data_IF_959438886208
#
_entry.id   IF_959438886208
#
_cell.length_a   1.000
_cell.length_b   1.000
_cell.length_c   1.000
_cell.angle_alpha   90.00
_cell.angle_beta   90.00
_cell.angle_gamma   90.00
#
_symmetry.space_group_name_H-M   'P 1'
#
loop_
_entity.id
_entity.type
_entity.pdbx_description
1 polymer ?
#
# COMPACT_ATOMS: atom_id res chain seq x y z
N UNK A 1 -3.62 -6.61 -5.39
CA UNK A 1 -3.46 -5.52 -6.92
C UNK A 1 -4.01 -4.41 -6.97
N UNK A 2 -3.80 -3.71 -6.63
CA UNK A 2 -4.22 -2.09 -6.72
C UNK A 2 -4.29 -1.60 -8.31
N UNK A 3 -5.43 -0.75 -8.52
CA UNK A 3 -5.37 0.13 -10.10
C UNK A 3 -5.64 1.67 -9.40
N UNK A 4 -4.96 2.82 -10.55
CA UNK A 4 -5.66 3.73 -10.03
C UNK A 4 -6.32 4.30 -10.88
N UNK A 5 -7.08 5.02 -10.53
CA UNK A 5 -8.02 5.85 -11.64
C UNK A 5 -7.91 7.16 -11.24
N UNK A 6 -8.55 8.23 -12.67
CA UNK A 6 -8.54 9.43 -12.28
C UNK A 6 -9.38 10.43 -10.74
N UNK A 7 -10.33 9.66 -10.55
CA UNK A 7 -11.42 10.13 -9.18
C UNK A 7 -11.77 9.17 -7.98
N UNK A 8 -10.97 7.60 -8.09
CA UNK A 8 -10.77 6.86 -6.97
C UNK A 8 -9.93 5.86 -7.26
N UNK A 9 -8.98 5.05 -6.29
CA UNK A 9 -8.69 3.77 -6.65
C UNK A 9 -9.35 2.21 -6.26
N UNK A 10 -9.01 1.44 -7.32
CA UNK A 10 -9.55 0.00 -6.99
C UNK A 10 -7.82 -1.01 -6.18
N UNK A 11 -8.88 -1.86 -5.27
CA UNK A 11 -7.71 -3.08 -4.93
C UNK A 11 -8.79 -3.73 -4.77
N UNK A 12 -7.60 -5.13 -5.63
CA UNK A 12 -7.89 -6.27 -5.84
C UNK A 12 -7.68 -7.23 -4.96
N UNK A 13 -8.51 -8.14 -4.44
CA UNK A 13 -7.94 -9.85 -3.91
C UNK A 13 -8.77 -10.62 -3.58
N UNK A 14 -7.56 -11.81 -3.59
CA UNK A 14 -8.53 -13.24 -4.24
C UNK A 14 -9.45 -13.53 -2.80
N UNK A 15 -10.87 -13.40 -3.18
CA UNK A 15 -12.11 -13.74 -2.47
C UNK A 15 -11.78 -15.27 -1.80
N UNK A 16 -11.38 -16.32 -2.42
CA UNK A 16 -11.41 -17.89 -1.86
C UNK A 16 -9.81 -17.81 -1.45
N UNK A 17 -9.60 -17.20 -0.27
CA UNK A 17 -8.53 -16.92 0.72
C UNK A 17 -8.78 -17.01 1.80
N UNK A 18 -8.25 -16.94 3.38
CA UNK A 18 -8.31 -16.73 4.28
C UNK A 18 -8.30 -15.42 4.70
N UNK A 19 -9.12 -14.59 5.69
CA UNK A 19 -9.51 -13.34 6.18
C UNK A 19 -7.95 -12.40 6.42
N UNK A 20 -7.36 -13.29 6.69
CA UNK A 20 -5.50 -13.06 7.13
C UNK A 20 -4.89 -12.61 6.29
N UNK A 21 -5.35 -13.67 5.05
CA UNK A 21 -4.73 -13.34 3.78
C UNK A 21 -5.06 -12.38 2.74
N UNK A 22 -6.28 -12.05 2.93
CA UNK A 22 -7.04 -10.96 2.52
C UNK A 22 -6.60 -9.85 2.64
N UNK A 23 -6.74 -9.52 4.22
CA UNK A 23 -6.17 -8.27 5.19
C UNK A 23 -4.35 -8.14 4.58
N UNK A 24 -3.55 -9.00 4.67
CA UNK A 24 -2.40 -8.98 3.77
C UNK A 24 -2.24 -8.52 2.54
N UNK A 25 -2.86 -8.93 1.54
CA UNK A 25 -3.03 -8.43 0.64
C UNK A 25 -3.28 -7.21 0.23
N UNK A 26 -4.81 -6.88 0.86
CA UNK A 26 -5.19 -5.33 1.13
C UNK A 26 -4.16 -3.85 1.60
N UNK A 27 -3.29 -4.70 2.69
CA UNK A 27 -2.52 -4.14 3.24
C UNK A 27 -1.42 -3.51 2.60
N UNK A 28 -0.71 -4.89 1.82
CA UNK A 28 0.41 -4.39 0.81
C UNK A 28 -0.14 -3.87 -0.26
N UNK A 29 -0.98 -3.85 -0.83
CA UNK A 29 -1.48 -3.08 -1.68
C UNK A 29 -1.96 -1.52 -1.62
N UNK A 30 -2.08 -1.33 0.05
CA UNK A 30 -2.52 0.12 0.40
C UNK A 30 -0.24 0.52 0.60
N UNK A 31 -0.21 -0.27 1.19
CA UNK A 31 1.61 0.36 1.55
C UNK A 31 2.30 0.56 -0.32
N UNK A 32 1.74 0.16 -0.99
CA UNK A 32 2.26 0.67 -2.77
C UNK A 32 1.65 1.98 -2.99
N UNK A 33 0.13 2.58 -2.99
CA UNK A 33 -0.47 3.32 -2.57
C UNK A 33 0.35 4.49 -2.22
N UNK A 34 0.51 4.50 -0.79
CA UNK A 34 1.63 5.62 -0.22
C UNK A 34 3.03 5.06 -0.79
N UNK A 35 3.45 4.77 -0.91
CA UNK A 35 5.14 5.01 -1.72
C UNK A 35 4.87 5.79 -2.70
N UNK A 36 4.05 5.24 -3.34
CA UNK A 36 3.66 6.04 -4.59
C UNK A 36 3.06 7.36 -4.78
N UNK A 37 2.51 7.79 -3.72
CA UNK A 37 1.90 9.18 -2.89
C UNK A 37 3.76 9.63 -2.53
N UNK A 38 4.12 9.54 -1.93
CA UNK A 38 5.44 9.72 -1.45
C UNK A 38 6.80 10.38 -2.48
N UNK A 39 6.72 9.39 -3.30
CA UNK A 39 7.51 9.46 -4.85
C UNK A 39 7.21 10.84 -5.51
N UNK A 40 5.92 10.91 -5.58
CA UNK A 40 5.01 12.04 -6.72
C UNK A 40 5.49 13.44 -5.61
N UNK A 41 5.51 13.09 -4.40
CA UNK A 41 5.46 14.62 -3.56
C UNK A 41 6.99 15.05 -3.53
N UNK A 42 8.07 13.75 -3.61
CA UNK A 42 9.09 14.15 -3.67
C UNK A 42 9.92 14.67 -5.25
N UNK A 43 9.07 14.07 -6.08
CA UNK A 43 9.22 14.75 -7.59
C UNK A 43 8.54 16.08 -7.55
N UNK A 44 7.59 16.67 -7.13
CA UNK A 44 6.80 17.92 -6.83
C UNK A 44 7.63 19.07 -6.24
N UNK A 45 8.29 18.30 -5.24
CA UNK A 45 9.45 19.12 -4.17
C UNK A 45 10.61 19.58 -5.09
N UNK A 46 10.88 18.49 -6.16
CA UNK A 46 12.59 18.76 -6.68
C UNK A 46 12.66 19.56 -7.77
N UNK A 47 10.92 19.15 -8.48
CA UNK A 47 10.31 20.41 -9.75
C UNK A 47 10.31 21.99 -9.40
N UNK A 48 9.95 22.36 -7.78
CA UNK A 48 10.13 23.63 -7.24
C UNK A 48 11.13 24.07 -7.48
N UNK A 49 12.18 23.93 -7.44
CA UNK A 49 13.81 24.19 -7.14
C UNK A 49 14.66 24.27 -9.06
N UNK A 50 13.89 23.57 -9.81
CA UNK A 50 14.65 23.83 -10.89
C UNK A 50 14.10 24.30 -11.86
N UNK A 51 14.10 25.51 -12.35
CA UNK A 51 13.63 26.48 -13.53
C UNK A 51 13.98 25.87 -14.06
N UNK A 52 13.55 25.36 -15.55
CA UNK A 52 13.88 24.87 -16.79
C UNK A 52 15.10 24.40 -17.49
N UNK A 53 14.78 22.85 -17.77
CA UNK A 53 15.38 22.06 -18.54
C UNK A 53 14.56 21.25 -19.22
N UNK A 54 13.89 20.70 -20.28
CA UNK A 54 12.99 19.90 -21.08
C UNK A 54 14.29 18.56 -21.47
N UNK A 55 14.19 17.81 -20.53
CA UNK A 55 15.00 16.70 -21.07
C UNK A 55 13.41 15.31 -21.07
N UNK A 56 13.16 14.95 -22.18
CA UNK A 56 12.44 13.27 -22.47
C UNK A 56 13.08 12.27 -23.09
N UNK A 57 14.16 11.69 -23.12
CA UNK A 57 14.06 10.34 -23.76
C UNK A 57 12.86 9.64 -23.03
N UNK A 58 12.06 8.64 -24.22
CA UNK A 58 11.50 7.72 -23.57
C UNK A 58 12.33 6.13 -23.28
N UNK A 59 11.79 5.82 -21.92
CA UNK A 59 12.33 4.56 -21.19
C UNK A 59 12.12 3.53 -22.10
N UNK A 60 12.79 2.91 -23.51
CA UNK A 60 12.13 1.89 -24.02
C UNK A 60 12.96 0.71 -23.05
N UNK A 61 12.30 0.48 -22.20
CA UNK A 61 12.54 -1.37 -21.57
C UNK A 61 12.09 -1.67 -20.43
N UNK A 62 10.40 -1.31 -20.65
CA UNK A 62 9.47 -2.22 -20.00
C UNK A 62 8.78 -3.46 -20.96
N UNK A 63 9.53 -4.57 -20.47
CA UNK A 63 8.80 -5.99 -20.99
C UNK A 63 7.52 -5.27 -21.37
N UNK A 64 7.13 -5.94 -22.62
CA UNK A 64 6.17 -5.74 -23.38
C UNK A 64 5.26 -6.70 -22.77
N UNK A 65 4.17 -5.99 -21.88
CA UNK A 65 3.32 -6.36 -21.24
C UNK A 65 1.88 -5.97 -22.38
N UNK A 66 0.82 -7.13 -22.69
CA UNK A 66 0.03 -6.66 -23.96
C UNK A 66 -1.44 -5.92 -22.78
N UNK A 67 -0.54 -4.23 -22.76
CA UNK A 67 -1.65 -3.30 -22.33
C UNK A 67 -2.72 -3.01 -22.40
N UNK A 68 -2.66 -3.10 -24.23
CA UNK A 68 -4.18 -3.13 -24.52
C UNK A 68 -4.68 -4.45 -24.51
N UNK A 69 -4.78 -5.83 -24.76
CA UNK A 69 -5.15 -6.64 -24.24
C UNK A 69 -5.73 -6.97 -23.30
N UNK A 70 -4.84 -6.73 -21.88
CA UNK A 70 -5.50 -6.42 -20.64
C UNK A 70 -6.99 -5.72 -20.24
N UNK A 71 -6.25 -4.46 -21.15
CA UNK A 71 -7.45 -3.49 -20.50
C UNK A 71 -8.80 -3.76 -21.32
N UNK A 72 -8.45 -4.63 -22.25
CA UNK A 72 -9.40 -5.32 -23.04
C UNK A 72 -10.57 -6.13 -22.34
N UNK A 73 -9.78 -7.36 -21.75
CA UNK A 73 -10.16 -8.63 -20.97
C UNK A 73 -10.59 -7.75 -19.41
N UNK A 74 -10.50 -6.82 -18.77
CA UNK A 74 -10.61 -6.22 -17.52
C UNK A 74 -10.56 -4.95 -17.57
N UNK A 75 -11.55 -4.57 -18.26
CA UNK A 75 -11.82 -2.78 -18.51
C UNK A 75 -11.99 -2.09 -17.18
N UNK A 76 -11.95 -2.69 -16.43
CA UNK A 76 -11.80 -1.99 -14.68
C UNK A 76 -10.07 -1.57 -15.02
N UNK A 77 -9.56 -2.09 -15.65
CA UNK A 77 -7.81 -1.40 -15.54
C UNK A 77 -7.61 0.12 -16.59
N UNK A 78 -7.18 0.74 -16.52
CA UNK A 78 -6.75 1.65 -17.38
C UNK A 78 -5.56 1.44 -17.84
N UNK A 79 -5.27 1.40 -19.20
CA UNK A 79 -4.11 1.25 -19.73
C UNK A 79 -2.42 1.40 -18.81
N UNK A 80 -2.60 2.66 -18.40
CA UNK A 80 -1.73 3.13 -17.26
C UNK A 80 -1.61 2.44 -15.94
N UNK A 81 -2.86 2.29 -15.43
CA UNK A 81 -2.81 0.73 -14.32
C UNK A 81 -2.66 -0.80 -14.98
N UNK A 82 -2.53 -0.90 -16.07
CA UNK A 82 -1.51 -2.44 -16.28
C UNK A 82 -0.73 -2.25 -16.33
N UNK A 83 0.07 -1.19 -16.92
CA UNK A 83 1.61 -0.92 -16.99
C UNK A 83 2.13 -1.06 -15.75
N UNK A 84 1.95 -0.36 -14.70
CA UNK A 84 1.98 0.00 -13.11
C UNK A 84 1.75 -1.51 -12.55
N UNK A 85 0.64 -2.37 -12.46
CA UNK A 85 0.62 -3.62 -12.01
C UNK A 85 1.11 -4.67 -12.15
N UNK A 86 1.61 -4.64 -13.83
CA UNK A 86 2.61 -5.62 -14.06
C UNK A 86 3.63 -5.56 -13.38
N UNK A 87 4.53 -4.41 -13.59
CA UNK A 87 6.15 -4.09 -12.96
C UNK A 87 6.02 -4.13 -11.40
N UNK A 88 4.51 -4.18 -10.56
CA UNK A 88 4.75 -4.97 -9.26
C UNK A 88 4.99 -6.05 -8.85
N UNK A 89 4.65 -7.00 -9.46
CA UNK A 89 4.56 -8.28 -9.21
C UNK A 89 5.80 -9.20 -9.08
N UNK A 90 7.26 -8.52 -8.59
CA UNK A 90 8.71 -8.93 -8.73
C UNK A 90 8.91 -8.99 -7.20
N UNK A 91 9.20 -10.01 -6.49
CA UNK A 91 9.93 -9.84 -4.90
C UNK A 91 11.52 -9.19 -5.30
N UNK A 92 12.19 -9.53 -6.07
CA UNK A 92 13.34 -8.67 -6.23
C UNK A 92 13.74 -7.61 -6.29
N UNK A 93 12.48 -6.65 -5.86
CA UNK A 93 13.03 -5.11 -5.33
C UNK A 93 12.32 -5.01 -3.83
N UNK A 94 13.49 -4.39 -3.65
CA UNK A 94 13.40 -3.80 -2.47
C UNK A 94 12.22 -2.94 -1.85
N UNK A 95 11.62 -2.08 -2.65
CA UNK A 95 10.60 -1.43 -2.34
C UNK A 95 9.46 -2.53 -2.06
N UNK A 96 9.31 -3.53 -3.01
CA UNK A 96 8.14 -4.68 -2.77
C UNK A 96 8.52 -5.39 -1.54
N UNK A 97 9.90 -5.61 -0.86
CA UNK A 97 10.25 -5.84 0.33
C UNK A 97 9.78 -4.71 1.40
N UNK A 98 9.75 -3.83 1.36
CA UNK A 98 9.45 -3.13 2.36
C UNK A 98 8.00 -2.93 2.59
N UNK A 99 6.93 -2.97 1.41
CA UNK A 99 5.54 -2.53 1.46
C UNK A 99 4.96 -4.26 2.18
N UNK A 100 5.68 -5.17 1.67
CA UNK A 100 4.82 -6.49 2.97
C UNK A 100 5.42 -6.36 4.06
N UNK A 101 6.83 -6.07 4.34
CA UNK A 101 6.83 -5.86 5.94
C UNK A 101 5.80 -5.07 6.37
N UNK A 102 5.71 -3.76 5.87
CA UNK A 102 4.97 -2.99 6.87
C UNK A 102 3.49 -3.57 7.05
N UNK A 103 3.19 -4.22 5.80
CA UNK A 103 1.52 -5.23 5.88
C UNK A 103 1.99 -6.32 6.56
N UNK A 104 2.64 -7.05 7.08
CA UNK A 104 2.67 -7.61 8.26
C UNK A 104 3.09 -7.29 9.50
N UNK A 105 3.80 -6.11 9.13
CA UNK A 105 4.02 -5.63 10.58
C UNK A 105 2.54 -5.18 11.20
N UNK A 106 2.12 -4.41 10.57
CA UNK A 106 0.47 -4.00 10.67
C UNK A 106 -0.49 -4.97 11.08
N UNK A 107 -0.27 -6.34 10.76
CA UNK A 107 -1.43 -7.36 10.29
C UNK A 107 -0.94 -7.89 11.87
N UNK A 108 0.70 -7.99 11.85
CA UNK A 108 0.78 -8.60 13.73
C UNK A 108 0.34 -7.91 14.85
N UNK A 109 0.35 -6.62 14.17
CA UNK A 109 -0.27 -5.80 15.56
C UNK A 109 -1.65 -5.89 15.51
N UNK A 110 -2.29 -5.97 14.72
CA UNK A 110 -3.85 -6.09 14.81
C UNK A 110 -4.40 -6.98 15.40
N UNK A 111 -3.62 -8.23 15.25
CA UNK A 111 -3.82 -9.44 15.73
C UNK A 111 -3.58 -9.67 17.40
N UNK A 112 -2.01 -8.75 18.25
CA UNK A 112 -2.17 -9.03 19.06
C UNK A 112 -3.12 -7.92 19.81
N UNK A 113 -3.40 -6.86 19.21
CA UNK A 113 -4.59 -5.48 19.83
C UNK A 113 -5.96 -6.39 19.99
N UNK A 114 -6.40 -7.53 19.20
CA UNK A 114 -7.46 -8.22 19.02
C UNK A 114 -7.74 -9.19 20.01
N UNK A 115 -6.65 -9.71 20.85
CA UNK A 115 -6.54 -10.54 21.61
C UNK A 115 -6.80 -10.07 22.99
N UNK A 116 -6.35 -8.01 23.15
CA UNK A 116 -5.72 -7.62 24.28
C UNK A 116 -6.76 -7.77 25.14
N UNK A 117 -6.90 -7.72 25.99
CA UNK A 117 -7.90 -7.10 27.05
C UNK A 117 -8.29 -5.91 26.71
N UNK A 118 -9.56 -5.51 26.83
CA UNK A 118 -10.14 -4.35 26.66
C UNK A 118 -10.09 -3.09 27.74
N UNK A 119 -9.95 -2.16 27.83
CA UNK A 119 -9.76 -1.21 29.09
C UNK A 119 -10.73 -0.90 30.00
N UNK A 120 -10.84 -1.04 31.25
CA UNK A 120 -11.68 -1.26 32.25
C UNK A 120 -12.86 0.28 32.20
N UNK A 121 -14.15 -0.33 32.43
CA UNK A 121 -15.35 0.67 32.13
C UNK A 121 -14.99 1.86 32.79
N UNK A 122 -14.73 1.38 34.20
CA UNK A 122 -14.72 2.60 35.12
C UNK A 122 -13.22 3.67 35.60
N UNK A 123 -13.03 5.02 35.17
CA UNK A 123 -12.23 6.06 35.05
C UNK A 123 -11.45 5.63 35.81
N UNK A 124 -11.67 5.20 36.84
CA UNK A 124 -10.59 5.27 37.64
C UNK A 124 -9.55 4.07 37.89
N UNK A 125 -10.32 2.78 37.46
CA UNK A 125 -9.74 1.91 37.21
C UNK A 125 -8.98 1.70 36.08
N UNK A 126 -9.63 3.01 34.64
CA UNK A 126 -8.58 2.80 33.80
C UNK A 126 -6.91 3.90 33.45
N UNK A 127 -7.64 5.06 34.69
CA UNK A 127 -5.91 5.66 34.80
C UNK A 127 -5.11 4.78 35.60
N UNK A 128 -5.30 4.05 36.81
CA UNK A 128 -4.30 3.12 36.97
C UNK A 128 -4.24 1.99 36.06
N UNK A 129 -4.68 1.42 35.01
CA UNK A 129 -4.17 0.56 34.24
C UNK A 129 -3.18 1.51 33.40
N UNK A 130 -3.80 2.38 32.66
CA UNK A 130 -2.83 3.54 31.87
C UNK A 130 -1.67 3.99 32.49
N UNK A 131 -1.49 3.66 33.76
CA UNK A 131 -0.16 3.78 34.96
C UNK A 131 0.75 3.10 35.02
N UNK A 132 0.23 1.80 34.96
CA UNK A 132 0.61 0.64 35.43
C UNK A 132 0.65 -0.13 34.03
N UNK A 133 0.09 -0.55 33.01
CA UNK A 133 0.07 -0.81 32.02
C UNK A 133 1.24 -1.20 30.67
N UNK A 134 1.70 -1.62 30.59
CA UNK A 134 2.92 -1.75 28.94
C UNK A 134 1.67 -0.73 27.93
N UNK A 135 2.46 0.49 27.51
CA UNK A 135 1.12 1.33 26.36
C UNK A 135 0.99 -0.38 25.37
N UNK A 136 -0.18 -0.57 24.90
CA UNK A 136 -0.87 -1.30 23.86
C UNK A 136 -1.35 -0.06 22.55
N UNK A 137 0.38 -0.83 21.54
CA UNK A 137 -0.26 0.17 20.24
C UNK A 137 0.85 1.07 19.86
N UNK A 138 0.98 2.26 18.89
CA UNK A 138 2.44 2.81 18.59
C UNK A 138 2.27 4.19 19.10
N UNK A 139 1.63 4.35 20.06
CA UNK A 139 1.58 5.16 20.51
C UNK A 139 1.53 5.99 22.43
#
# INVERSE_FOLDING_TARGET
>A
MWAEYDTYDVILYQQETTELHQDGIILHEVGHILVAENEKAAEDSAREVETDTPDTAPDEDAAAVDVEGWATLLPVFGTEAVKRVAQRCSYDDGEECSVELVATIILEWSALLANSTPPADDPALRRVEAALGDRRGWL
#
